data_IF_424375341218
#
_entry.id   IF_424375341218
#
_cell.length_a   1.000
_cell.length_b   1.000
_cell.length_c   1.000
_cell.angle_alpha   90.00
_cell.angle_beta   90.00
_cell.angle_gamma   90.00
#
_symmetry.space_group_name_H-M   'P 1'
#
loop_
_entity.id
_entity.type
_entity.pdbx_description
1 polymer ?
#
# COMPACT_ATOMS: atom_id res chain seq x y z
N UNK A 1 -11.95 -13.36 10.34
CA UNK A 1 -10.53 -12.95 9.44
C UNK A 1 -9.42 -13.66 8.90
N UNK A 2 -9.67 -13.90 8.13
CA UNK A 2 -8.10 -14.95 7.77
C UNK A 2 -7.37 -14.51 6.53
N UNK A 3 -7.13 -13.66 6.36
CA UNK A 3 -6.15 -12.94 5.19
C UNK A 3 -5.42 -13.23 4.86
N UNK A 4 -4.41 -14.21 4.42
CA UNK A 4 -2.69 -14.70 4.39
C UNK A 4 -1.77 -13.90 3.99
N UNK A 5 -2.38 -13.10 2.61
CA UNK A 5 -1.14 -12.86 1.56
C UNK A 5 -1.73 -11.44 1.06
N UNK A 6 -0.72 -10.69 0.84
CA UNK A 6 -0.51 -9.18 0.69
C UNK A 6 -0.15 -9.31 -0.92
N UNK A 7 -0.57 -8.95 -1.96
CA UNK A 7 0.05 -9.06 -3.06
C UNK A 7 -0.33 -7.37 -3.96
N UNK A 8 1.08 -7.67 -4.40
CA UNK A 8 1.49 -5.76 -5.28
C UNK A 8 1.24 -5.98 -6.47
N UNK A 9 0.98 -4.99 -6.66
CA UNK A 9 0.14 -3.85 -8.19
C UNK A 9 1.26 -3.31 -8.17
N UNK A 10 1.55 -3.20 -10.13
CA UNK A 10 2.81 -2.78 -10.48
C UNK A 10 2.01 -2.04 -11.74
N UNK A 11 1.48 -1.46 -11.69
CA UNK A 11 0.89 -0.38 -12.77
C UNK A 11 1.60 1.09 -12.44
N UNK A 12 1.48 1.89 -13.00
CA UNK A 12 2.11 3.15 -13.33
C UNK A 12 1.33 4.55 -12.34
N UNK A 13 0.00 4.38 -13.13
CA UNK A 13 -1.31 4.81 -13.13
C UNK A 13 -2.27 4.49 -12.06
N UNK A 14 -3.24 5.15 -11.57
CA UNK A 14 -4.16 4.76 -10.71
C UNK A 14 -5.09 3.44 -10.93
N UNK A 15 -5.34 3.92 -12.48
CA UNK A 15 -6.39 3.13 -13.12
C UNK A 15 -5.69 1.76 -13.76
N UNK A 16 -4.41 1.58 -14.30
CA UNK A 16 -3.95 0.16 -14.12
C UNK A 16 -3.27 -0.04 -12.45
N UNK A 17 -3.42 0.22 -11.66
CA UNK A 17 -3.56 -0.17 -10.59
C UNK A 17 -4.55 -1.26 -9.69
N UNK A 18 -5.76 -0.32 -10.03
CA UNK A 18 -7.18 -0.44 -9.90
C UNK A 18 -7.34 -1.09 -10.86
N UNK A 19 -7.61 -2.02 -12.54
CA UNK A 19 -7.60 -2.72 -13.00
C UNK A 19 -6.90 -3.90 -12.44
N UNK A 20 -5.79 -3.91 -12.02
CA UNK A 20 -4.38 -5.03 -11.79
C UNK A 20 -5.07 -5.49 -10.25
N UNK A 21 -5.76 -4.54 -9.12
CA UNK A 21 -5.96 -4.75 -8.06
C UNK A 21 -7.31 -5.91 -8.30
N UNK A 22 -8.48 -5.37 -8.92
CA UNK A 22 -9.73 -6.42 -9.22
C UNK A 22 -9.49 -7.16 -9.90
N UNK A 23 -8.23 -8.01 -10.81
CA UNK A 23 -8.27 -9.10 -11.34
C UNK A 23 -7.09 -9.43 -10.27
N UNK A 24 -6.71 -9.19 -9.34
CA UNK A 24 -5.87 -10.33 -8.30
C UNK A 24 -7.19 -10.78 -7.33
N UNK A 25 -7.79 -9.88 -7.14
CA UNK A 25 -8.87 -10.76 -6.14
C UNK A 25 -9.75 -11.32 -7.04
N UNK A 26 -9.86 -11.53 -8.17
CA UNK A 26 -10.75 -12.44 -9.00
C UNK A 26 -9.70 -13.39 -9.35
N UNK A 27 -8.72 -13.72 -9.73
CA UNK A 27 -8.12 -14.53 -9.77
C UNK A 27 -7.05 -15.28 -9.13
N UNK A 28 -6.52 -14.36 -7.36
CA UNK A 28 -6.02 -15.32 -6.62
C UNK A 28 -6.75 -15.37 -5.38
N UNK A 29 -7.30 -14.73 -4.60
CA UNK A 29 -8.20 -14.55 -3.60
C UNK A 29 -9.24 -13.40 -3.60
N UNK A 30 -10.61 -13.75 -2.95
CA UNK A 30 -11.20 -12.91 -2.51
C UNK A 30 -10.96 -12.18 -1.30
N UNK A 31 -9.93 -12.38 -0.56
CA UNK A 31 -9.57 -12.28 0.74
C UNK A 31 -7.97 -12.05 0.63
N UNK A 32 -7.59 -11.11 -0.09
CA UNK A 32 -6.49 -10.36 0.00
C UNK A 32 -5.94 -8.97 0.40
N UNK A 33 -4.70 -8.62 0.64
CA UNK A 33 -4.52 -7.22 1.00
C UNK A 33 -4.04 -7.06 -0.63
N UNK A 34 -4.54 -5.88 -0.74
CA UNK A 34 -3.86 -5.23 -1.94
C UNK A 34 -2.70 -4.25 -1.43
N UNK A 35 -1.61 -4.83 -2.12
CA UNK A 35 -0.28 -3.93 -1.65
C UNK A 35 0.09 -2.60 -2.81
N UNK A 36 0.07 -1.39 -2.54
CA UNK A 36 -0.08 -0.32 -2.94
C UNK A 36 1.04 0.74 -2.70
N UNK A 37 2.25 0.83 -3.63
CA UNK A 37 3.25 2.01 -3.72
C UNK A 37 2.90 3.08 -3.48
N UNK A 38 3.05 3.49 -2.16
CA UNK A 38 2.74 5.04 -2.01
C UNK A 38 3.57 6.13 -3.05
N UNK A 39 2.91 6.27 -4.47
CA UNK A 39 3.00 7.52 -4.93
C UNK A 39 1.91 8.26 -5.33
N UNK A 40 2.41 9.60 -5.72
CA UNK A 40 0.55 10.31 -5.94
C UNK A 40 -0.67 9.10 -6.70
N UNK A 41 -0.43 8.73 -7.42
CA UNK A 41 -1.15 7.73 -8.68
C UNK A 41 -1.32 6.70 -7.21
N UNK A 42 -0.38 6.40 -6.54
CA UNK A 42 -0.92 4.89 -5.66
C UNK A 42 -1.59 5.62 -4.60
N UNK A 43 -1.37 6.76 -4.03
CA UNK A 43 -2.71 7.50 -3.16
C UNK A 43 -3.89 7.84 -4.08
N UNK A 44 -4.19 7.69 -4.64
CA UNK A 44 -5.23 8.31 -5.72
C UNK A 44 -6.03 6.45 -5.43
N UNK A 45 -5.33 5.44 -6.21
CA UNK A 45 -5.71 3.92 -6.12
C UNK A 45 -6.42 3.31 -4.81
N UNK A 46 -5.46 3.84 -3.69
CA UNK A 46 -5.58 3.20 -2.57
C UNK A 46 -6.72 3.93 -1.83
N UNK A 47 -6.71 5.05 -2.29
CA UNK A 47 -8.26 6.02 -1.84
C UNK A 47 -9.85 4.87 -2.24
N UNK A 48 -9.32 4.74 -3.55
CA UNK A 48 -10.66 4.90 -4.40
C UNK A 48 -10.89 3.13 -4.21
N UNK A 49 -9.69 2.50 -3.85
CA UNK A 49 -10.06 1.02 -3.46
C UNK A 49 -10.43 0.40 -2.32
N UNK A 50 -9.74 1.58 -1.36
CA UNK A 50 -10.35 1.12 0.07
C UNK A 50 -12.26 1.59 0.41
N UNK A 51 -12.05 2.96 -0.62
CA UNK A 51 -13.53 3.22 -0.72
C UNK A 51 -14.71 2.06 -0.91
N UNK A 52 -13.89 1.29 -1.79
CA UNK A 52 -15.06 0.14 -2.06
C UNK A 52 -14.69 -1.02 -1.06
N UNK A 53 -14.25 -0.91 0.05
CA UNK A 53 -13.38 -1.88 0.79
C UNK A 53 -13.09 -3.26 0.90
N UNK A 54 -11.95 -2.73 0.10
CA UNK A 54 -10.48 -3.49 -0.25
C UNK A 54 -9.58 -3.78 0.83
N UNK A 55 -8.91 -4.66 1.36
CA UNK A 55 -7.94 -4.25 2.44
C UNK A 55 -6.69 -3.61 1.50
N UNK A 56 -6.09 -2.92 1.76
CA UNK A 56 -5.12 -2.21 1.67
C UNK A 56 -3.58 -2.48 2.36
N UNK A 57 -2.54 -2.11 1.70
CA UNK A 57 -0.80 -2.45 2.27
C UNK A 57 -0.48 -1.62 1.43
N UNK A 58 -0.17 -0.26 2.06
CA UNK A 58 0.40 0.85 1.48
C UNK A 58 2.15 0.76 1.67
N UNK A 59 2.92 0.75 0.69
CA UNK A 59 4.72 0.05 0.22
C UNK A 59 5.52 1.28 0.12
N UNK A 60 6.60 0.39 -0.03
CA UNK A 60 7.66 1.84 -0.18
C UNK A 60 7.63 3.09 0.61
N UNK A 61 7.61 3.02 1.78
CA UNK A 61 7.44 4.10 2.83
C UNK A 61 9.01 4.51 3.05
N UNK A 62 9.20 5.79 3.02
CA UNK A 62 10.31 6.36 2.97
C UNK A 62 10.61 7.08 4.32
N UNK A 63 9.16 7.59 4.70
CA UNK A 63 9.45 8.94 5.51
C UNK A 63 7.98 9.11 6.23
N UNK A 64 7.54 9.42 7.10
CA UNK A 64 6.80 9.71 8.15
C UNK A 64 5.32 10.53 7.20
N UNK A 65 5.27 11.36 6.26
CA UNK A 65 4.43 11.90 5.46
C UNK A 65 4.27 11.01 4.46
N UNK A 66 4.80 9.97 3.79
CA UNK A 66 4.54 8.50 3.15
C UNK A 66 3.65 8.29 3.97
N UNK A 67 3.25 7.74 5.16
CA UNK A 67 3.10 7.09 6.18
C UNK A 67 1.51 7.46 6.50
N UNK A 68 1.63 8.73 6.93
CA UNK A 68 0.56 9.34 7.01
C UNK A 68 -0.48 10.00 6.54
N UNK A 69 0.06 9.92 5.00
CA UNK A 69 -0.72 10.10 3.60
C UNK A 69 -1.42 9.47 3.25
N UNK A 70 -0.71 7.82 3.37
CA UNK A 70 -1.47 6.18 3.12
C UNK A 70 -2.52 5.92 4.19
N UNK A 71 -2.39 6.58 5.37
CA UNK A 71 -3.28 6.24 6.57
C UNK A 71 -4.27 7.40 6.16
N UNK A 72 -4.61 8.34 5.51
CA UNK A 72 -5.48 9.55 5.45
C UNK A 72 -6.02 8.85 3.96
N UNK A 73 -5.70 7.99 2.72
CA UNK A 73 -6.15 7.46 2.11
C UNK A 73 -6.58 6.28 2.37
N UNK A 74 -6.70 5.87 3.38
CA UNK A 74 -7.34 4.85 3.65
C UNK A 74 -6.65 3.33 3.74
N UNK A 75 -5.55 3.34 3.89
CA UNK A 75 -4.64 2.30 4.08
C UNK A 75 -4.81 1.33 5.33
N UNK A 76 -5.14 -0.21 5.37
CA UNK A 76 -5.20 -0.74 6.09
C UNK A 76 -4.12 -1.29 6.73
N UNK A 77 -2.87 -1.58 6.58
CA UNK A 77 -1.59 -1.55 6.50
C UNK A 77 -0.54 -0.27 5.75
N UNK A 78 0.74 0.24 6.80
CA UNK A 78 1.81 0.36 5.96
C UNK A 78 2.78 -0.35 6.33
N UNK A 79 3.67 -0.23 5.41
CA UNK A 79 5.23 -1.14 5.23
C UNK A 79 6.30 -0.50 5.28
N UNK A 80 6.82 0.32 6.13
CA UNK A 80 8.38 0.93 6.05
C UNK A 80 9.64 0.13 5.16
N UNK A 81 10.02 0.65 5.12
CA UNK A 81 11.62 0.48 3.92
C UNK A 81 12.51 0.19 4.80
N UNK A 82 12.46 -0.24 6.58
CA UNK A 82 13.67 0.00 7.33
C UNK A 82 14.73 -0.22 7.07
N UNK A 83 15.37 -1.53 6.62
CA UNK A 83 16.47 -1.43 6.20
C UNK A 83 17.19 -0.61 4.63
N UNK A 84 16.17 -0.09 4.12
CA UNK A 84 16.16 0.31 3.00
C UNK A 84 16.69 2.10 3.74
N UNK A 85 15.89 2.49 4.77
CA UNK A 85 15.95 3.67 5.31
C UNK A 85 17.46 4.03 6.00
N UNK A 86 17.75 2.34 6.67
CA UNK A 86 19.11 2.64 7.59
C UNK A 86 20.41 2.73 7.08
N UNK A 87 20.33 1.83 5.59
CA UNK A 87 20.98 2.88 4.36
C UNK A 87 21.39 3.74 3.94
N UNK A 88 20.26 4.31 3.98
CA UNK A 88 20.01 6.14 3.66
C UNK A 88 20.25 6.92 4.38
N UNK A 89 21.15 6.23 5.89
CA UNK A 89 20.56 7.12 6.85
C UNK A 89 19.48 8.50 6.93
N UNK A 90 18.32 7.20 6.83
CA UNK A 90 16.96 7.77 7.31
C UNK A 90 16.70 7.41 8.72
N UNK A 91 16.75 8.34 9.69
CA UNK A 91 15.72 8.17 11.08
C UNK A 91 14.46 7.40 10.91
N UNK A 92 14.34 5.41 11.56
CA UNK A 92 13.07 5.62 11.31
C UNK A 92 12.20 5.36 12.68
N UNK A 93 13.07 5.35 13.77
CA UNK A 93 12.20 5.54 15.05
C UNK A 93 11.42 6.13 15.14
N UNK A 94 11.03 6.88 14.48
CA UNK A 94 9.67 8.43 14.49
C UNK A 94 8.64 7.82 13.66
N UNK A 95 9.16 6.62 12.78
CA UNK A 95 7.75 5.96 11.87
C UNK A 95 7.72 4.60 12.50
N UNK A 96 8.38 3.90 13.56
CA UNK A 96 8.23 2.34 14.21
C UNK A 96 8.16 2.83 15.66
N UNK A 97 6.92 2.63 16.12
CA UNK A 97 7.20 3.02 17.51
C UNK A 97 6.83 1.73 18.31
#
# INVERSE_FOLDING_TARGET
MNCSLHIQVVGVTADEMIEEALRLVKEADSKIYIKVPVTKEGLKAIQILSSRGYGITATSIYSEIQAYLAIDAGASYVAPYHNCMDNLNIEVSSLIA
#
